data_IF_741455059624
#
_entry.id   IF_741455059624
#
_cell.length_a   1.000
_cell.length_b   1.000
_cell.length_c   1.000
_cell.angle_alpha   90.00
_cell.angle_beta   90.00
_cell.angle_gamma   90.00
#
_symmetry.space_group_name_H-M   'P 1'
#
loop_
_entity.id
_entity.type
_entity.pdbx_description
1 polymer ?
#
# COMPACT_ATOMS: atom_id res chain seq x y z
N UNK A 1 2.88 -7.92 27.88
CA UNK A 1 1.75 -6.75 26.95
C UNK A 1 0.96 -7.63 25.91
N UNK A 2 -0.55 -7.82 26.20
CA UNK A 2 -1.49 -8.48 24.93
C UNK A 2 -1.40 -7.00 24.25
N UNK A 3 -0.94 -6.84 23.22
CA UNK A 3 -1.07 -5.78 21.79
C UNK A 3 -2.70 -5.80 21.29
N UNK A 4 -3.50 -4.46 21.74
CA UNK A 4 -4.86 -4.38 21.05
C UNK A 4 -4.94 -3.71 20.12
N UNK A 5 -5.66 -4.12 18.37
CA UNK A 5 -5.47 -3.00 17.79
C UNK A 5 -6.75 -2.15 17.35
N UNK A 6 -6.64 -1.31 18.04
CA UNK A 6 -8.16 0.04 17.85
C UNK A 6 -9.05 -0.05 16.82
N UNK A 7 -10.16 -0.08 17.33
CA UNK A 7 -11.32 -0.45 15.91
C UNK A 7 -11.36 1.03 15.40
N UNK A 8 -10.36 1.52 14.51
CA UNK A 8 -10.09 2.43 13.71
C UNK A 8 -9.92 2.48 12.34
N UNK A 9 -10.30 2.18 11.24
CA UNK A 9 -10.16 2.49 9.91
C UNK A 9 -9.73 3.66 9.24
N UNK A 10 -8.52 3.62 8.95
CA UNK A 10 -7.98 5.27 8.51
C UNK A 10 -7.92 5.01 6.97
N UNK A 11 -8.40 6.23 5.94
CA UNK A 11 -8.22 6.07 4.69
C UNK A 11 -8.14 7.46 3.74
N UNK A 12 -7.81 7.54 3.30
CA UNK A 12 -7.24 8.42 2.30
C UNK A 12 -7.32 9.25 1.20
N UNK A 13 -8.31 10.39 0.64
CA UNK A 13 -8.96 10.87 -0.39
C UNK A 13 -8.31 12.40 -0.54
N UNK A 14 -7.16 12.82 -1.31
CA UNK A 14 -6.91 14.14 -0.93
C UNK A 14 -7.74 15.30 -1.64
N UNK A 15 -8.55 14.97 -2.16
CA UNK A 15 -9.70 15.78 -3.17
C UNK A 15 -11.13 15.91 -2.23
N UNK A 16 -11.10 15.20 -1.08
CA UNK A 16 -12.01 14.96 -0.14
C UNK A 16 -13.31 14.05 -0.48
N UNK A 17 -13.71 13.05 0.60
CA UNK A 17 -14.68 12.00 0.75
C UNK A 17 -15.78 12.06 -0.75
N UNK A 18 -16.11 13.63 -0.13
CA UNK A 18 -17.33 13.94 -1.22
C UNK A 18 -17.07 14.15 -3.07
N UNK A 19 -16.24 14.70 -3.29
CA UNK A 19 -15.17 14.23 -4.44
C UNK A 19 -14.98 13.26 -5.22
N UNK A 20 -14.57 12.15 -4.41
CA UNK A 20 -14.01 10.67 -4.88
C UNK A 20 -15.29 10.16 -5.57
N UNK A 21 -14.28 9.29 -6.91
CA UNK A 21 -14.74 8.46 -7.85
C UNK A 21 -15.84 7.37 -7.26
N UNK A 22 -17.37 6.90 -7.75
CA UNK A 22 -18.23 6.18 -7.10
C UNK A 22 -17.25 4.72 -6.42
N UNK A 23 -16.15 4.14 -7.39
CA UNK A 23 -15.67 3.36 -6.89
C UNK A 23 -14.80 3.86 -5.64
N UNK A 24 -14.56 4.41 -5.39
CA UNK A 24 -13.96 4.26 -3.97
C UNK A 24 -15.33 4.61 -2.76
N UNK A 25 -16.20 5.49 -3.48
CA UNK A 25 -17.34 5.27 -2.46
C UNK A 25 -17.70 4.04 -2.43
N UNK A 26 -17.88 3.28 -3.43
CA UNK A 26 -18.25 1.46 -3.12
C UNK A 26 -17.55 0.96 -2.06
N UNK A 27 -16.17 1.07 -2.69
CA UNK A 27 -14.76 0.68 -1.42
C UNK A 27 -15.30 0.71 0.32
N UNK A 28 -15.08 2.11 0.32
CA UNK A 28 -16.00 2.44 1.71
C UNK A 28 -17.13 2.23 1.75
N UNK A 29 -18.40 1.82 1.27
CA UNK A 29 -19.68 1.19 1.50
C UNK A 29 -18.97 -0.23 2.05
N UNK A 30 -18.44 -0.73 1.53
CA UNK A 30 -18.09 -2.08 1.83
C UNK A 30 -17.45 -2.17 3.23
N UNK A 31 -16.60 -1.32 3.15
CA UNK A 31 -16.24 -1.18 4.78
C UNK A 31 -17.24 -1.23 5.73
N UNK A 32 -17.83 -0.48 5.71
CA UNK A 32 -18.82 0.19 6.42
C UNK A 32 -19.68 -1.16 6.96
N UNK A 33 -19.95 -1.47 5.56
CA UNK A 33 -21.14 -3.12 6.11
C UNK A 33 -20.74 -4.13 6.59
N UNK A 34 -19.30 -4.58 6.07
CA UNK A 34 -18.73 -5.67 6.74
C UNK A 34 -18.09 -5.14 8.70
N UNK A 35 -17.56 -4.13 8.96
CA UNK A 35 -17.38 -3.29 10.05
C UNK A 35 -17.95 -2.55 11.37
N UNK A 36 -19.46 -2.86 10.91
CA UNK A 36 -20.09 -1.77 11.85
C UNK A 36 -20.22 -0.73 13.25
N UNK A 37 -19.20 -1.90 13.73
CA UNK A 37 -18.62 -1.40 15.12
C UNK A 37 -16.79 -0.80 15.13
N UNK A 38 -16.81 -0.60 14.16
CA UNK A 38 -15.47 0.02 13.61
C UNK A 38 -15.56 1.53 13.28
N UNK A 39 -14.75 2.25 13.54
CA UNK A 39 -14.84 3.83 12.84
C UNK A 39 -14.01 4.28 11.65
N UNK A 40 -14.78 4.67 10.72
CA UNK A 40 -14.10 4.73 9.21
C UNK A 40 -13.47 6.38 9.54
N UNK A 41 -12.54 7.13 9.38
CA UNK A 41 -11.90 7.99 9.26
C UNK A 41 -11.30 8.14 7.46
N UNK A 42 -12.34 8.73 7.01
CA UNK A 42 -11.40 9.17 5.46
C UNK A 42 -11.18 10.41 5.82
N UNK A 43 -9.49 10.45 5.95
CA UNK A 43 -8.39 12.00 5.48
C UNK A 43 -8.55 12.35 4.48
N UNK A 44 -8.22 13.79 4.38
CA UNK A 44 -8.10 14.57 2.82
C UNK A 44 -7.02 15.72 3.14
N UNK A 45 -7.32 16.79 2.20
CA UNK A 45 -5.80 17.72 2.76
C UNK A 45 -6.51 19.20 3.50
N UNK A 46 -7.88 19.17 4.01
CA UNK A 46 -8.65 20.28 4.75
C UNK A 46 -8.78 19.23 6.02
N UNK A 47 -8.88 18.02 6.18
CA UNK A 47 -8.85 17.23 8.01
C UNK A 47 -8.14 16.72 8.27
N UNK A 48 -6.68 16.58 7.75
CA UNK A 48 -5.96 15.95 8.23
C UNK A 48 -5.34 16.41 9.39
N UNK A 49 -5.11 17.74 9.92
CA UNK A 49 -4.69 17.94 10.63
C UNK A 49 -5.61 18.13 11.86
N UNK A 50 -6.78 17.82 11.76
CA UNK A 50 -7.51 17.14 12.82
C UNK A 50 -6.81 15.88 13.49
N UNK A 51 -6.17 15.29 12.68
CA UNK A 51 -5.82 13.87 13.67
C UNK A 51 -4.97 13.60 13.81
N UNK A 52 -3.63 15.18 12.66
CA UNK A 52 -2.05 14.97 13.53
C UNK A 52 -2.14 16.67 13.20
N UNK A 53 -2.31 17.14 14.19
CA UNK A 53 -2.27 18.14 14.82
C UNK A 53 -0.99 19.12 14.17
N UNK A 54 0.23 18.63 14.26
CA UNK A 54 1.54 19.13 14.14
C UNK A 54 2.17 18.88 12.63
N UNK A 55 1.26 18.22 12.15
CA UNK A 55 2.15 17.24 10.77
C UNK A 55 2.46 18.46 9.76
N UNK A 56 2.37 19.71 9.64
CA UNK A 56 2.32 20.80 8.28
C UNK A 56 4.14 21.12 9.45
N UNK A 57 3.95 21.40 10.57
CA UNK A 57 4.90 22.00 11.24
C UNK A 57 6.16 21.14 11.12
N UNK A 58 5.67 19.71 11.28
CA UNK A 58 7.12 18.46 11.56
C UNK A 58 7.45 18.71 10.05
N UNK A 59 6.79 18.93 8.94
CA UNK A 59 7.37 18.64 7.68
C UNK A 59 6.99 20.35 6.61
N UNK A 60 7.34 20.79 7.81
CA UNK A 60 7.37 22.54 6.59
C UNK A 60 7.87 22.73 5.49
N UNK A 61 9.61 22.29 5.55
CA UNK A 61 10.77 22.16 4.50
C UNK A 61 10.26 21.45 3.41
N UNK A 62 8.70 20.57 3.50
CA UNK A 62 8.44 19.75 2.04
C UNK A 62 6.82 19.71 1.90
N UNK A 63 6.39 21.06 2.01
CA UNK A 63 4.94 21.10 2.35
C UNK A 63 4.40 21.00 0.90
N UNK A 64 4.95 21.69 -0.17
CA UNK A 64 5.01 21.84 -1.35
C UNK A 64 5.36 20.49 -2.20
N UNK A 65 6.26 19.73 -1.90
CA UNK A 65 6.74 18.44 -2.21
C UNK A 65 5.42 17.31 -2.13
N UNK A 66 4.90 17.81 -0.97
CA UNK A 66 3.72 16.28 -0.06
C UNK A 66 2.44 16.92 -0.75
N UNK A 67 2.04 18.30 -1.26
CA UNK A 67 1.16 18.31 -1.82
C UNK A 67 1.37 18.41 -3.45
N UNK A 68 2.11 17.89 -3.71
CA UNK A 68 2.63 18.05 -5.42
C UNK A 68 2.02 16.43 -5.67
N UNK A 69 2.71 15.83 -4.84
CA UNK A 69 2.86 14.34 -4.38
C UNK A 69 2.34 13.68 -3.43
N UNK A 70 0.89 13.14 -4.06
CA UNK A 70 -0.25 12.50 -2.86
C UNK A 70 0.46 11.38 -2.75
N UNK A 71 0.76 10.43 -3.73
CA UNK A 71 1.45 9.22 -2.87
C UNK A 71 2.12 9.24 -2.41
N UNK A 72 3.30 10.37 -1.64
CA UNK A 72 4.45 10.41 -0.75
C UNK A 72 3.60 11.06 0.44
N UNK A 73 2.27 11.74 0.25
CA UNK A 73 2.20 12.37 1.74
C UNK A 73 0.64 11.10 2.09
N UNK A 74 0.54 10.01 1.09
CA UNK A 74 -0.66 9.01 1.85
C UNK A 74 0.23 8.13 2.69
N UNK A 75 1.76 7.88 2.01
CA UNK A 75 2.94 7.11 2.60
C UNK A 75 3.24 7.77 3.91
N UNK A 76 3.44 8.81 4.30
CA UNK A 76 3.65 9.33 5.49
C UNK A 76 2.27 9.49 6.27
N UNK A 77 1.48 10.11 5.80
CA UNK A 77 0.04 9.75 6.57
C UNK A 77 0.03 8.40 7.28
N UNK A 78 -0.27 7.49 6.51
CA UNK A 78 -0.05 6.06 7.17
C UNK A 78 0.28 5.48 8.05
N UNK A 79 1.59 6.07 8.26
CA UNK A 79 2.70 5.55 9.45
C UNK A 79 2.21 6.78 10.22
N UNK A 80 2.18 7.74 10.05
CA UNK A 80 1.80 8.78 10.96
C UNK A 80 0.61 8.61 12.07
N UNK A 81 -0.05 8.48 11.50
CA UNK A 81 -1.65 7.90 12.14
C UNK A 81 -1.81 6.73 12.54
N UNK A 82 -0.81 5.63 12.43
CA UNK A 82 -1.45 4.07 13.07
C UNK A 82 0.01 4.62 14.04
N UNK A 83 1.08 5.02 14.10
CA UNK A 83 1.74 5.94 14.97
C UNK A 83 1.02 5.96 15.99
N UNK A 84 0.13 7.21 16.31
CA UNK A 84 -0.42 8.21 17.05
C UNK A 84 -1.51 7.44 17.30
N UNK A 85 -3.00 6.97 16.98
CA UNK A 85 -3.81 6.43 17.02
C UNK A 85 -4.03 4.46 16.84
N UNK A 86 -2.71 3.99 16.36
CA UNK A 86 -2.95 2.86 15.48
C UNK A 86 -4.39 2.32 14.64
N UNK A 87 -4.73 1.31 14.78
CA UNK A 87 -5.64 0.62 13.88
C UNK A 87 -5.26 0.21 12.70
N UNK A 88 -5.83 0.52 11.78
CA UNK A 88 -6.44 -0.16 10.29
C UNK A 88 -5.94 0.54 9.60
N UNK A 89 -5.04 0.73 8.25
CA UNK A 89 -4.85 1.45 7.11
C UNK A 89 -5.30 0.97 5.73
N UNK A 90 -6.07 1.16 5.61
CA UNK A 90 -6.71 0.69 4.05
C UNK A 90 -6.58 1.90 2.52
N UNK A 91 -6.06 1.52 1.96
CA UNK A 91 -6.06 2.85 0.64
C UNK A 91 -7.38 2.81 0.40
N UNK A 92 -7.72 3.64 -0.36
CA UNK A 92 -9.12 3.80 -0.72
C UNK A 92 -10.02 3.14 -1.81
N UNK A 93 -8.55 2.49 -2.60
CA UNK A 93 -9.16 1.93 -3.43
C UNK A 93 -9.36 0.01 -2.72
N UNK A 94 -9.40 0.36 -1.50
CA UNK A 94 -9.40 -1.27 -1.26
C UNK A 94 -10.74 -2.20 -1.06
N UNK A 95 -11.68 -2.94 -1.85
CA UNK A 95 -13.29 -3.17 -1.52
C UNK A 95 -13.17 -4.51 -0.15
N UNK A 96 -13.74 -4.24 0.73
CA UNK A 96 -13.63 -5.56 1.71
C UNK A 96 -15.03 -6.16 1.41
N UNK A 97 -14.37 -7.90 2.16
CA UNK A 97 -15.24 -8.92 2.08
C UNK A 97 -15.95 -9.77 3.09
N UNK A 98 -14.63 -9.58 3.80
CA UNK A 98 -14.81 -10.07 5.29
C UNK A 98 -14.60 -9.13 6.36
N UNK A 99 -15.43 -9.47 7.23
CA UNK A 99 -14.75 -8.67 8.20
C UNK A 99 -13.44 -8.66 8.98
N UNK A 100 -12.44 -7.27 10.03
CA UNK A 100 -12.16 -7.41 10.34
C UNK A 100 -11.71 -8.52 11.12
N UNK A 101 -12.29 -8.15 12.37
CA UNK A 101 -12.55 -9.33 13.59
C UNK A 101 -12.67 -10.46 13.26
N UNK A 102 -13.20 -10.78 12.00
CA UNK A 102 -13.16 -12.50 11.41
C UNK A 102 -11.68 -12.79 11.08
N UNK A 103 -11.28 -12.08 10.80
CA UNK A 103 -9.58 -12.44 9.93
C UNK A 103 -8.30 -11.61 10.56
N UNK A 104 -8.28 -10.50 10.82
CA UNK A 104 -7.13 -10.02 11.54
C UNK A 104 -6.58 -10.23 12.52
N UNK A 105 -7.22 -10.46 13.22
CA UNK A 105 -6.99 -10.41 14.72
C UNK A 105 -5.93 -11.50 15.09
N UNK A 106 -6.20 -12.73 14.31
CA UNK A 106 -4.76 -13.45 14.32
C UNK A 106 -3.54 -13.06 13.78
N UNK A 107 -3.49 -12.35 13.07
CA UNK A 107 -2.25 -11.62 12.11
C UNK A 107 -1.70 -10.31 12.95
N UNK A 108 -2.49 -10.02 13.94
CA UNK A 108 -2.08 -8.47 14.63
C UNK A 108 -1.51 -8.95 16.19
N UNK A 109 -1.35 -10.38 16.56
CA UNK A 109 -0.83 -10.73 17.70
C UNK A 109 0.61 -9.73 18.10
N UNK A 110 1.47 -9.73 17.09
CA UNK A 110 2.22 -9.23 17.72
C UNK A 110 2.61 -6.99 17.46
N UNK A 111 1.36 -6.78 17.53
CA UNK A 111 0.87 -5.67 17.36
C UNK A 111 1.26 -4.97 16.29
N UNK A 112 1.57 -5.87 15.15
CA UNK A 112 1.70 -5.03 14.04
C UNK A 112 1.62 -5.97 12.83
N UNK A 113 0.57 -5.82 11.60
CA UNK A 113 -0.24 -6.83 9.90
C UNK A 113 0.58 -5.80 8.99
N UNK A 114 1.42 -6.62 7.94
CA UNK A 114 1.21 -5.73 7.07
C UNK A 114 1.14 -7.09 5.71
N UNK A 115 0.77 -6.85 4.45
CA UNK A 115 0.56 -7.72 3.32
C UNK A 115 1.63 -8.24 3.20
N UNK A 116 2.13 -9.26 2.85
CA UNK A 116 3.43 -9.69 1.95
C UNK A 116 3.34 -10.31 1.01
N UNK A 117 3.99 -9.50 0.02
CA UNK A 117 4.62 -9.74 -1.69
C UNK A 117 5.42 -10.62 -1.60
N UNK A 118 5.20 -12.22 -1.75
CA UNK A 118 6.08 -13.51 -2.07
C UNK A 118 7.33 -13.27 -3.08
N UNK A 119 6.29 -12.76 -4.49
CA UNK A 119 7.25 -12.65 -5.85
C UNK A 119 7.61 -11.16 -6.10
N UNK A 120 7.87 -10.49 -5.17
CA UNK A 120 9.12 -9.16 -5.56
C UNK A 120 9.94 -8.90 -4.61
N UNK A 121 10.87 -9.62 -3.80
CA UNK A 121 11.60 -8.90 -2.81
C UNK A 121 11.32 -8.01 -2.21
N UNK A 122 9.78 -7.54 -1.72
CA UNK A 122 9.37 -6.63 -0.71
C UNK A 122 9.12 -7.70 0.57
N UNK A 123 9.17 -7.08 1.68
CA UNK A 123 8.86 -7.73 3.00
C UNK A 123 7.28 -7.52 2.66
N UNK A 124 6.70 -6.62 2.73
CA UNK A 124 5.76 -5.86 2.65
C UNK A 124 5.08 -4.93 1.66
N UNK A 125 3.92 -5.35 1.49
CA UNK A 125 2.62 -4.21 0.70
C UNK A 125 2.49 -3.16 1.93
N UNK A 126 2.35 -2.30 1.24
CA UNK A 126 1.83 -0.87 2.43
C UNK A 126 0.36 -0.54 2.16
N UNK A 127 -0.22 -0.97 1.42
CA UNK A 127 -2.01 -0.51 0.92
C UNK A 127 -2.48 -0.99 1.99
N UNK A 128 -2.29 -1.79 3.02
CA UNK A 128 -3.41 -2.49 3.69
C UNK A 128 -2.11 -2.90 5.30
N UNK A 129 -2.63 -2.33 6.09
CA UNK A 129 -1.45 -2.29 7.41
C UNK A 129 -2.61 -2.24 8.84
N UNK A 130 -2.16 -3.00 9.85
CA UNK A 130 -2.60 -2.55 11.20
C UNK A 130 -1.91 -2.50 12.19
N UNK A 131 -1.75 -1.36 13.16
CA UNK A 131 -0.76 -1.80 13.93
C UNK A 131 -1.67 -1.15 15.46
N UNK A 132 -0.92 -1.57 16.18
CA UNK A 132 -1.31 -1.38 17.92
C UNK A 132 -0.39 -0.04 18.18
N UNK A 133 -0.97 1.15 18.81
CA UNK A 133 -0.28 2.42 18.60
C UNK A 133 1.23 2.59 19.44
N UNK A 134 1.43 1.25 20.47
CA UNK A 134 2.32 0.79 21.33
C UNK A 134 3.60 -0.25 20.52
N UNK A 135 3.00 -0.74 18.89
CA UNK A 135 3.86 -1.26 18.50
C UNK A 135 5.49 -1.07 17.93
N UNK A 136 6.36 -1.89 18.16
CA UNK A 136 7.80 -0.88 18.12
C UNK A 136 7.90 -1.12 16.48
N UNK A 137 7.69 -1.94 15.85
CA UNK A 137 7.50 -1.67 14.43
C UNK A 137 6.92 -0.54 14.00
N UNK A 138 5.82 -0.10 14.06
CA UNK A 138 5.14 0.95 13.83
C UNK A 138 5.80 2.16 14.39
N UNK A 139 6.49 2.41 15.17
CA UNK A 139 7.46 3.24 15.99
C UNK A 139 8.45 3.71 15.44
N UNK A 140 8.90 2.34 15.43
CA UNK A 140 10.39 2.49 15.13
C UNK A 140 10.53 3.39 13.16
N UNK A 141 9.51 2.64 12.82
CA UNK A 141 9.21 3.04 10.79
C UNK A 141 9.01 4.09 10.50
N UNK A 142 8.09 4.62 11.59
CA UNK A 142 7.51 6.27 11.53
C UNK A 142 8.36 7.17 11.80
N UNK A 143 9.15 6.98 13.17
CA UNK A 143 10.42 7.90 13.13
C UNK A 143 11.38 7.85 12.18
N UNK A 144 11.85 6.43 11.73
CA UNK A 144 13.22 6.54 10.76
C UNK A 144 12.25 7.12 9.06
N UNK A 145 11.02 7.23 8.77
CA UNK A 145 10.63 7.78 7.92
C UNK A 145 10.12 9.53 8.03
N UNK A 146 9.72 10.04 9.09
CA UNK A 146 9.85 11.18 9.57
C UNK A 146 11.34 11.97 9.27
N UNK A 147 12.16 11.09 9.81
CA UNK A 147 13.39 11.52 10.01
C UNK A 147 14.38 11.96 8.37
N UNK A 148 14.00 10.77 7.54
CA UNK A 148 14.34 11.05 6.37
C UNK A 148 13.30 12.29 5.50
N UNK A 149 12.35 12.33 5.47
CA UNK A 149 11.57 13.39 5.04
C UNK A 149 11.96 14.89 5.85
N UNK A 150 12.01 14.96 6.76
CA UNK A 150 12.88 15.86 7.77
C UNK A 150 14.38 16.27 7.28
N UNK A 151 15.14 15.43 7.00
CA UNK A 151 16.56 16.14 6.54
C UNK A 151 16.46 15.77 4.76
N UNK A 152 15.26 15.88 3.99
CA UNK A 152 15.17 16.22 2.58
C UNK A 152 15.44 15.03 1.77
N UNK A 153 15.98 13.83 2.45
CA UNK A 153 16.74 12.14 1.94
C UNK A 153 15.46 12.19 0.67
N UNK A 154 14.08 11.88 1.28
CA UNK A 154 13.16 11.27 0.38
C UNK A 154 12.90 12.00 -0.84
N UNK A 155 12.99 13.68 -0.39
CA UNK A 155 12.51 14.10 -2.18
C UNK A 155 13.73 14.25 -2.68
N UNK A 156 15.68 13.73 -2.34
CA UNK A 156 16.55 13.16 -3.11
C UNK A 156 15.90 12.35 -4.19
N UNK A 157 15.66 10.91 -3.32
CA UNK A 157 14.99 9.40 -3.78
C UNK A 157 14.26 9.67 -4.75
N UNK A 158 12.86 10.62 -4.58
CA UNK A 158 11.62 10.47 -5.48
C UNK A 158 12.62 11.36 -6.86
N UNK A 159 13.15 12.40 -6.80
CA UNK A 159 14.14 13.10 -8.09
C UNK A 159 14.75 11.88 -8.37
N UNK A 160 15.33 11.29 -8.08
CA UNK A 160 16.18 10.15 -8.51
C UNK A 160 15.51 9.00 -9.76
N UNK A 161 14.77 8.51 -8.70
CA UNK A 161 13.58 8.00 -9.06
C UNK A 161 13.00 7.87 -10.24
N UNK A 162 11.91 9.17 -10.26
CA UNK A 162 11.40 9.11 -11.38
C UNK A 162 12.46 9.29 -12.90
N UNK A 163 13.40 10.26 -12.21
CA UNK A 163 14.53 10.25 -13.39
C UNK A 163 15.44 8.83 -13.95
N UNK A 164 15.16 7.86 -13.41
CA UNK A 164 15.64 6.96 -13.74
C UNK A 164 14.39 5.81 -14.23
N UNK A 165 13.06 6.26 -14.31
CA UNK A 165 11.96 5.38 -14.52
C UNK A 165 11.90 6.03 -16.01
N UNK A 166 11.73 7.38 -16.05
CA UNK A 166 11.69 8.22 -17.28
C UNK A 166 12.94 7.57 -18.29
N UNK A 167 14.15 7.71 -18.13
CA UNK A 167 15.42 7.30 -18.52
C UNK A 167 15.51 6.07 -18.74
N UNK A 168 14.83 5.03 -18.40
CA UNK A 168 14.48 3.00 -18.57
C UNK A 168 13.06 3.15 -19.54
N UNK A 169 12.11 4.08 -19.03
CA UNK A 169 10.98 4.38 -20.29
C UNK A 169 11.41 4.47 -22.30
N UNK A 170 12.78 5.26 -22.37
CA UNK A 170 12.91 5.87 -22.89
C UNK A 170 14.51 5.05 -23.70
N UNK A 171 15.15 4.18 -22.71
CA UNK A 171 16.40 3.68 -23.42
C UNK A 171 16.48 2.42 -23.04
N UNK A 172 16.61 1.75 -24.53
CA UNK A 172 16.60 -0.13 -24.96
C UNK A 172 18.11 -0.27 -24.07
N UNK A 173 19.06 0.02 -24.14
CA UNK A 173 20.52 -0.37 -23.34
C UNK A 173 19.87 -0.74 -21.83
N UNK A 174 18.83 0.14 -21.22
CA UNK A 174 18.21 0.38 -19.67
C UNK A 174 17.52 -1.05 -19.36
N UNK A 175 16.65 -1.49 -20.43
CA UNK A 175 15.40 -2.48 -20.63
C UNK A 175 16.27 -3.22 -20.78
N UNK A 176 17.69 -3.80 -21.50
CA UNK A 176 18.06 -4.80 -21.59
C UNK A 176 19.19 -5.25 -19.93
N UNK A 177 19.31 -4.14 -19.31
CA UNK A 177 20.04 -4.27 -18.05
C UNK A 177 18.86 -4.59 -17.26
N UNK A 178 18.03 -4.22 -17.18
CA UNK A 178 16.80 -4.55 -16.07
C UNK A 178 16.43 -5.88 -16.10
N UNK A 179 16.57 -6.18 -17.54
CA UNK A 179 16.32 -7.95 -18.08
C UNK A 179 16.80 -8.78 -17.61
N UNK A 180 18.53 -8.47 -17.51
CA UNK A 180 19.61 -9.05 -17.01
C UNK A 180 19.90 -9.10 -15.58
N UNK A 181 19.35 -7.70 -14.94
CA UNK A 181 19.24 -7.87 -12.98
C UNK A 181 18.08 -8.92 -12.87
N UNK A 182 17.10 -8.69 -13.24
CA UNK A 182 16.09 -9.75 -13.48
C UNK A 182 15.77 -11.37 -13.25
N UNK A 183 17.23 -11.60 -14.11
CA UNK A 183 17.28 -12.70 -14.56
C UNK A 183 18.75 -13.19 -13.53
N UNK A 184 18.93 -12.22 -12.69
CA UNK A 184 20.42 -12.45 -11.50
C UNK A 184 19.24 -13.53 -10.03
N UNK A 185 20.09 -14.54 -10.01
CA UNK A 185 19.61 -15.70 -9.19
C UNK A 185 19.04 -14.88 -7.91
N UNK A 186 17.73 -15.35 -7.28
CA UNK A 186 17.33 -14.92 -5.71
C UNK A 186 18.29 -14.69 -5.08
N UNK A 187 18.89 -15.35 -4.72
CA UNK A 187 20.51 -15.92 -3.86
C UNK A 187 21.16 -14.39 -4.05
N UNK A 188 21.56 -14.16 -4.89
CA UNK A 188 22.57 -13.38 -5.11
C UNK A 188 22.11 -11.73 -5.20
N UNK A 189 20.83 -11.83 -5.68
CA UNK A 189 19.95 -10.23 -5.22
C UNK A 189 19.76 -9.95 -3.88
N UNK A 190 19.43 -11.12 -2.92
CA UNK A 190 19.44 -10.68 -1.71
C UNK A 190 20.75 -10.64 -0.93
N UNK A 191 21.70 -11.38 -1.77
CA UNK A 191 22.90 -10.87 -1.14
C UNK A 191 23.12 -9.12 -1.39
N UNK A 192 23.28 -8.68 -2.99
CA UNK A 192 23.21 -7.72 -3.31
C UNK A 192 22.20 -6.68 -2.07
N UNK A 193 21.19 -7.04 -2.18
CA UNK A 193 20.52 -5.88 -1.16
C UNK A 193 20.88 -6.14 0.29
N UNK A 194 20.83 -7.60 1.07
CA UNK A 194 21.77 -7.21 2.38
C UNK A 194 23.52 -6.49 2.41
N UNK A 195 23.93 -5.89 1.63
CA UNK A 195 24.97 -5.70 1.21
C UNK A 195 24.85 -3.51 1.26
N UNK A 196 23.64 -3.54 0.68
CA UNK A 196 23.24 -2.24 -0.19
C UNK A 196 22.60 -1.55 1.76
N UNK A 197 22.31 -2.67 2.33
CA UNK A 197 21.58 -3.01 3.45
C UNK A 197 22.08 -2.44 5.13
N UNK A 198 23.74 -2.70 4.54
CA UNK A 198 24.77 -2.76 5.49
C UNK A 198 25.01 -1.53 6.55
N UNK A 199 25.87 -0.21 5.62
CA UNK A 199 26.09 0.67 5.97
C UNK A 199 25.44 2.27 6.22
N UNK A 200 25.71 2.80 7.59
CA UNK A 200 24.59 4.07 7.64
C UNK A 200 25.98 4.65 7.50
N UNK A 201 27.15 4.88 7.34
CA UNK A 201 28.17 5.97 7.38
C UNK A 201 28.98 6.23 6.14
N UNK A 202 28.43 5.35 5.18
CA UNK A 202 29.35 5.51 3.55
C UNK A 202 28.28 6.24 3.40
N UNK A 203 28.37 7.65 2.94
CA UNK A 203 28.69 8.18 1.59
C UNK A 203 28.51 7.33 0.16
N UNK A 204 28.79 5.93 -0.16
CA UNK A 204 28.82 5.28 -1.23
C UNK A 204 27.25 4.49 -1.08
N UNK A 205 26.52 4.28 -0.60
CA UNK A 205 25.05 4.75 -1.24
C UNK A 205 24.54 5.67 -1.68
N UNK A 206 24.55 6.74 -1.25
CA UNK A 206 24.79 8.45 -2.30
C UNK A 206 25.79 8.28 -3.75
N UNK A 207 27.05 8.08 -3.27
CA UNK A 207 27.47 7.86 -4.44
C UNK A 207 27.76 6.99 -5.48
N UNK A 208 27.15 5.43 -5.39
CA UNK A 208 27.63 4.24 -6.04
C UNK A 208 26.11 4.56 -7.06
N UNK A 209 26.33 4.43 -8.04
CA UNK A 209 25.10 4.70 -9.16
C UNK A 209 25.15 3.63 -9.11
N UNK A 210 25.73 2.04 -9.17
CA UNK A 210 24.95 0.91 -9.39
C UNK A 210 23.94 0.43 -8.51
N UNK A 211 24.57 0.70 -6.95
CA UNK A 211 23.15 0.42 -5.65
C UNK A 211 22.26 1.12 -6.21
N UNK A 212 22.39 1.89 -6.37
CA UNK A 212 21.42 3.23 -6.22
C UNK A 212 20.12 2.60 -7.67
N UNK A 213 20.85 2.32 -8.51
CA UNK A 213 20.06 2.14 -9.55
C UNK A 213 19.21 1.14 -9.49
N UNK A 214 19.70 -0.13 -8.54
CA UNK A 214 19.40 -1.41 -8.07
C UNK A 214 18.08 -1.08 -6.93
N UNK A 215 18.58 -0.10 -5.84
CA UNK A 215 17.50 -0.36 -5.21
C UNK A 215 16.22 0.33 -5.85
N UNK A 216 16.19 1.77 -6.83
CA UNK A 216 15.38 2.18 -7.18
C UNK A 216 14.37 1.58 -8.25
N UNK A 217 15.26 0.28 -8.96
CA UNK A 217 14.26 -0.73 -10.14
C UNK A 217 13.88 -1.90 -8.81
N UNK A 218 13.47 -1.78 -7.95
CA UNK A 218 13.13 -2.87 -6.85
C UNK A 218 12.16 -2.63 -5.95
N UNK A 219 12.68 -0.95 -5.12
CA UNK A 219 11.80 -0.46 -3.86
C UNK A 219 11.32 0.28 -4.29
N UNK A 220 9.49 0.84 -3.88
CA UNK A 220 9.22 1.58 -3.45
C UNK A 220 9.67 1.74 -2.05
N UNK A 221 9.73 3.34 -2.08
CA UNK A 221 10.81 4.22 -1.27
C UNK A 221 10.11 3.79 0.56
N UNK A 222 8.80 3.75 0.41
CA UNK A 222 8.60 3.15 1.78
C UNK A 222 9.11 1.72 2.26
N UNK A 223 8.72 0.67 1.59
CA UNK A 223 8.85 -0.96 1.80
C UNK A 223 10.46 -1.01 1.96
N UNK A 224 11.52 0.02 1.30
CA UNK A 224 12.52 0.31 1.07
C UNK A 224 12.93 0.31 3.26
N UNK A 225 12.13 1.01 3.39
CA UNK A 225 12.87 1.93 5.24
C UNK A 225 11.92 0.88 6.01
N UNK A 226 11.16 0.02 5.88
CA UNK A 226 10.56 -0.99 6.91
C UNK A 226 11.72 -2.19 6.43
N UNK A 227 11.84 -2.42 5.01
CA UNK A 227 13.27 -3.99 4.90
C UNK A 227 14.15 -2.94 5.55
N UNK A 228 14.92 -1.82 5.74
CA UNK A 228 15.90 -1.54 6.37
C UNK A 228 15.76 -1.73 7.81
N UNK A 229 14.63 -1.00 8.72
CA UNK A 229 14.58 -1.17 9.65
C UNK A 229 14.53 -2.53 9.97
N UNK A 230 13.33 -3.26 9.62
CA UNK A 230 13.72 -5.29 9.68
C UNK A 230 15.49 -5.68 9.49
N UNK A 231 15.89 -5.23 9.15
CA UNK A 231 17.65 -6.04 8.84
C UNK A 231 18.65 -5.30 9.57
N UNK A 232 18.51 -4.33 10.18
CA UNK A 232 19.30 -3.48 10.97
C UNK A 232 19.00 -3.65 12.58
N UNK A 233 17.45 -3.50 12.72
CA UNK A 233 17.30 -3.78 14.11
C UNK A 233 17.03 -5.44 14.48
N UNK A 234 17.35 -5.78 15.41
CA UNK A 234 17.49 -7.47 15.58
C UNK A 234 16.15 -7.41 16.53
N UNK A 235 15.69 -6.30 17.46
CA UNK A 235 14.11 -6.42 17.74
C UNK A 235 12.95 -6.31 17.04
N UNK A 236 13.08 -5.24 16.00
CA UNK A 236 12.45 -5.51 14.68
C UNK A 236 12.55 -6.83 13.86
N UNK A 237 13.59 -7.17 13.80
CA UNK A 237 13.68 -8.43 13.25
C UNK A 237 12.44 -9.61 13.90
N UNK A 238 13.19 -9.52 14.98
CA UNK A 238 12.37 -10.84 15.63
C UNK A 238 10.57 -10.80 15.76
N UNK A 239 10.55 -9.62 15.67
CA UNK A 239 8.99 -9.64 15.67
C UNK A 239 8.43 -9.69 14.88
N UNK A 240 8.35 -9.06 13.80
CA UNK A 240 8.61 -9.31 12.05
C UNK A 240 7.95 -11.12 11.64
N UNK A 241 9.47 -11.31 12.09
CA UNK A 241 9.95 -13.29 11.92
C UNK A 241 8.55 -13.86 12.77
N UNK A 242 7.98 -12.86 13.72
CA UNK A 242 7.30 -14.05 14.34
C UNK A 242 5.71 -13.35 13.80
N UNK A 243 5.58 -12.74 13.93
CA UNK A 243 4.56 -12.39 12.79
C UNK A 243 3.57 -12.87 11.94
N UNK A 244 2.81 -13.53 11.70
CA UNK A 244 2.08 -14.32 11.06
C UNK A 244 1.93 -13.50 9.47
N UNK A 245 2.12 -13.86 7.97
CA UNK A 245 2.04 -13.52 6.99
C UNK A 245 0.95 -13.62 6.20
N UNK A 246 0.25 -12.89 5.47
CA UNK A 246 -1.02 -13.46 4.57
C UNK A 246 -0.39 -12.62 3.58
N UNK A 247 -0.51 -13.68 2.02
CA UNK A 247 0.51 -13.22 0.66
C UNK A 247 -1.19 -12.54 0.13
N UNK A 248 -0.86 -11.28 -0.55
CA UNK A 248 -1.50 -10.17 -1.15
C UNK A 248 -1.99 -10.66 -2.68
N UNK A 249 -1.67 -11.98 -3.02
CA UNK A 249 -1.66 -12.52 -4.48
C UNK A 249 -3.34 -12.53 -4.76
N UNK A 250 -3.83 -13.98 -3.86
CA UNK A 250 -5.92 -13.13 -3.90
C UNK A 250 -6.17 -11.98 -3.83
N UNK A 251 -5.55 -10.52 -3.37
CA UNK A 251 -6.25 -9.90 -3.17
C UNK A 251 -6.07 -8.92 -4.08
N UNK A 252 -5.10 -8.96 -4.88
CA UNK A 252 -4.53 -8.29 -6.13
C UNK A 252 -5.29 -9.54 -7.70
N UNK A 253 -6.02 -10.26 -7.37
CA UNK A 253 -6.57 -10.73 -8.43
C UNK A 253 -8.08 -9.87 -9.25
N UNK A 254 -8.20 -8.57 -8.74
CA UNK A 254 -9.02 -7.76 -8.86
C UNK A 254 -8.26 -6.49 -9.38
N UNK A 255 -6.97 -6.40 -8.90
CA UNK A 255 -6.16 -5.38 -9.00
C UNK A 255 -5.85 -4.96 -10.23
N UNK A 256 -5.50 -5.42 -11.39
CA UNK A 256 -5.32 -5.60 -12.95
C UNK A 256 -6.64 -4.52 -13.56
N UNK A 257 -5.87 -4.05 -14.66
CA UNK A 257 -6.84 -3.20 -16.05
C UNK A 257 -8.20 -3.69 -16.33
N UNK A 258 -7.96 -5.48 -16.03
CA UNK A 258 -8.85 -6.58 -17.32
C UNK A 258 -10.27 -6.60 -16.32
N UNK A 259 -10.17 -6.42 -15.09
CA UNK A 259 -11.92 -6.27 -14.38
C UNK A 259 -12.80 -6.14 -15.35
N UNK A 260 -12.95 -4.53 -16.01
CA UNK A 260 -14.02 -3.78 -17.32
C UNK A 260 -13.65 -4.08 -18.55
N UNK A 261 -12.97 -4.65 -19.03
CA UNK A 261 -12.17 -5.06 -20.51
C UNK A 261 -12.63 -6.42 -20.59
N UNK A 262 -12.80 -7.78 -20.16
CA UNK A 262 -12.98 -9.14 -20.02
C UNK A 262 -14.62 -8.83 -19.08
N UNK A 263 -15.72 -9.56 -19.96
CA UNK A 263 -16.79 -9.81 -19.60
C UNK A 263 -16.63 -10.84 -18.68
N UNK A 264 -17.45 -10.91 -17.66
CA UNK A 264 -17.28 -12.16 -16.37
C UNK A 264 -17.69 -13.40 -16.90
N UNK A 265 -18.89 -13.58 -18.02
CA UNK A 265 -18.85 -14.67 -18.45
C UNK A 265 -17.96 -15.13 -19.37
N UNK A 266 -16.66 -14.82 -19.84
CA UNK A 266 -15.28 -15.12 -20.57
C UNK A 266 -14.02 -15.84 -18.70
N UNK A 267 -14.59 -14.97 -17.71
CA UNK A 267 -13.94 -15.31 -16.58
C UNK A 267 -14.29 -16.44 -15.74
N UNK A 268 -14.55 -16.95 -15.54
CA UNK A 268 -15.48 -17.90 -15.00
C UNK A 268 -15.08 -18.18 -13.30
N UNK A 269 -13.16 -18.36 -13.40
CA UNK A 269 -12.33 -18.16 -12.58
C UNK A 269 -12.56 -17.21 -11.29
N UNK A 270 -12.76 -15.92 -11.96
CA UNK A 270 -13.14 -14.71 -11.02
C UNK A 270 -14.46 -14.61 -10.58
N UNK A 271 -15.16 -15.37 -11.09
CA UNK A 271 -16.13 -15.33 -10.51
C UNK A 271 -16.35 -16.06 -9.18
N UNK A 272 -15.91 -17.52 -9.73
CA UNK A 272 -15.76 -18.47 -8.41
C UNK A 272 -15.12 -18.03 -7.17
N UNK A 273 -13.79 -17.35 -7.43
CA UNK A 273 -13.08 -16.70 -6.86
C UNK A 273 -13.90 -15.59 -5.59
N UNK A 274 -14.79 -14.75 -6.09
CA UNK A 274 -15.61 -14.10 -5.71
C UNK A 274 -16.78 -14.64 -4.10
N UNK A 275 -17.32 -15.86 -5.02
CA UNK A 275 -18.44 -16.80 -4.75
C UNK A 275 -17.79 -17.15 -3.54
N UNK A 276 -16.36 -18.21 -3.75
CA UNK A 276 -16.13 -18.74 -2.64
C UNK A 276 -15.34 -17.87 -1.47
N UNK A 277 -15.39 -16.24 -1.99
CA UNK A 277 -14.70 -15.19 -0.80
C UNK A 277 -13.19 -15.92 -0.34
N UNK A 278 -12.76 -15.73 -1.55
CA UNK A 278 -11.05 -16.50 -1.56
C UNK A 278 -10.25 -15.14 -1.03
N UNK A 279 -10.63 -14.43 -1.27
CA UNK A 279 -9.70 -12.71 0.03
C UNK A 279 -10.34 -12.26 0.73
N UNK A 280 -9.93 -11.50 1.62
CA UNK A 280 -10.72 -10.85 2.60
C UNK A 280 -11.24 -9.55 2.78
N UNK A 281 -10.50 -8.87 1.29
CA UNK A 281 -10.88 -7.47 0.44
C UNK A 281 -9.92 -8.15 -1.35
N UNK A 282 -10.50 -6.82 -2.06
CA UNK A 282 -9.46 -6.40 -2.59
C UNK A 282 -9.13 -5.61 -3.54
N UNK A 283 -8.22 -5.04 -3.88
CA UNK A 283 -7.36 -4.07 -4.17
C UNK A 283 -7.28 -3.52 -5.50
N UNK A 284 -8.07 -2.66 -5.69
CA UNK A 284 -9.25 -2.07 -6.99
C UNK A 284 -8.22 -1.02 -7.48
N UNK A 285 -8.67 -0.64 -9.13
CA UNK A 285 -8.38 0.88 -9.79
C UNK A 285 -8.87 1.53 -10.03
N UNK A 286 -9.10 3.18 -9.65
CA UNK A 286 -9.97 4.02 -9.62
C UNK A 286 -9.44 4.60 -11.63
N UNK A 287 -8.64 4.58 -11.94
CA UNK A 287 -7.75 5.35 -13.13
C UNK A 287 -9.19 4.80 -14.06
N UNK A 288 -9.52 6.00 -14.61
CA UNK A 288 -10.37 5.81 -16.03
C UNK A 288 -9.56 4.93 -17.32
N UNK A 289 -8.46 5.28 -17.29
CA UNK A 289 -7.47 3.91 -18.59
C UNK A 289 -7.74 2.70 -18.39
N UNK A 290 -8.17 2.02 -17.40
CA UNK A 290 -8.36 0.65 -16.97
C UNK A 290 -9.79 0.72 -16.82
N UNK A 291 -10.72 1.68 -16.77
CA UNK A 291 -12.12 1.68 -16.05
C UNK A 291 -12.70 2.04 -17.73
N UNK A 292 -12.64 2.07 -18.41
CA UNK A 292 -12.89 2.92 -19.91
C UNK A 292 -13.33 1.54 -20.95
N UNK A 293 -14.20 0.84 -21.02
CA UNK A 293 -14.53 -0.80 -21.49
C UNK A 293 -15.69 0.20 -22.64
N UNK A 294 -15.86 -0.92 -24.26
CA UNK A 294 -17.10 -1.22 -24.94
C UNK A 294 -18.06 -2.03 -24.31
N UNK A 295 -17.79 -2.52 -23.36
CA UNK A 295 -18.56 -3.53 -22.66
C UNK A 295 -19.46 -2.70 -21.40
N UNK A 296 -20.29 -3.04 -21.41
CA UNK A 296 -21.90 -3.29 -20.60
C UNK A 296 -21.24 -3.38 -19.37
N UNK A 297 -21.24 -2.15 -18.17
CA UNK A 297 -20.78 -2.29 -16.72
C UNK A 297 -21.33 -3.83 -16.17
N UNK A 298 -22.89 -3.90 -16.47
CA UNK A 298 -23.24 -5.17 -15.83
C UNK A 298 -22.45 -6.63 -16.32
N UNK A 299 -21.81 -6.53 -17.53
CA UNK A 299 -21.00 -7.77 -18.08
C UNK A 299 -19.91 -8.03 -16.86
N UNK A 300 -19.29 -6.88 -16.30
CA UNK A 300 -17.88 -6.54 -15.49
C UNK A 300 -17.84 -7.51 -14.31
N UNK A 301 -16.56 -7.88 -13.86
CA UNK A 301 -16.15 -8.64 -12.71
C UNK A 301 -16.90 -7.92 -11.28
N UNK A 302 -16.76 -6.42 -11.84
CA UNK A 302 -16.88 -4.62 -11.01
C UNK A 302 -18.08 -5.19 -10.31
N UNK A 303 -19.18 -4.97 -11.69
CA UNK A 303 -20.58 -5.29 -11.06
C UNK A 303 -20.73 -6.45 -10.65
N UNK A 304 -20.29 -7.47 -10.49
CA UNK A 304 -20.97 -8.75 -10.00
C UNK A 304 -20.20 -8.53 -8.86
N UNK A 305 -18.94 -7.94 -8.22
CA UNK A 305 -18.42 -8.10 -6.80
C UNK A 305 -19.07 -7.04 -5.95
N UNK A 306 -19.78 -5.84 -6.49
CA UNK A 306 -20.53 -4.88 -5.80
C UNK A 306 -22.01 -5.40 -5.95
N UNK A 307 -22.23 -5.86 -6.72
CA UNK A 307 -23.74 -6.85 -6.60
C UNK A 307 -23.76 -8.00 -5.83
N UNK A 308 -22.94 -9.08 -5.41
CA UNK A 308 -22.49 -9.91 -4.31
C UNK A 308 -22.48 -9.25 -3.13
N UNK A 309 -21.68 -8.79 -2.94
CA UNK A 309 -21.00 -7.79 -1.29
C UNK A 309 -22.10 -6.92 -0.75
N UNK A 310 -22.59 -5.98 -1.79
CA UNK A 310 -23.43 -5.06 -1.45
C UNK A 310 -24.92 -4.97 -1.92
N UNK A 311 -25.31 -5.83 -2.82
CA UNK A 311 -26.60 -5.80 -3.13
C UNK A 311 -26.91 -5.46 -4.51
N UNK A 312 -28.26 -6.03 -5.46
CA UNK A 312 -28.05 -5.75 -6.87
C UNK A 312 -28.54 -4.31 -6.87
N UNK A 313 -29.13 -3.23 -5.95
CA UNK A 313 -29.84 -2.37 -6.04
C UNK A 313 -28.55 -1.16 -6.15
N UNK A 314 -26.63 -1.57 -5.26
CA UNK A 314 -26.22 -0.75 -5.50
C UNK A 314 -25.20 -0.94 -6.62
N UNK A 315 -25.51 -2.11 -7.27
CA UNK A 315 -24.86 -2.27 -8.60
C UNK A 315 -25.57 -1.78 -9.80
N UNK A 316 -26.98 -1.91 -9.71
CA UNK A 316 -27.17 -0.90 -10.72
C UNK A 316 -27.69 0.38 -10.74
N UNK A 317 -26.74 1.30 -9.49
CA UNK A 317 -26.52 2.39 -9.52
C UNK A 317 -24.97 2.77 -9.69
N UNK A 318 -24.49 2.13 -9.87
CA UNK A 318 -23.36 2.07 -10.07
C UNK A 318 -22.47 2.45 -11.53
N UNK A 319 -22.09 3.81 -11.66
CA UNK A 319 -21.44 4.27 -13.01
C UNK A 319 -19.85 4.16 -12.34
N UNK A 320 -18.94 4.62 -14.13
CA UNK A 320 -17.51 4.38 -13.82
C UNK A 320 -17.47 5.90 -13.71
#
# INVERSE_FOLDING_TARGET
MSYVIPKTIWMFWAQGYENAPNIIKKCRESWEKYNPDWTINVVDMENLTNFLPDFWINFSKNIDFLKSNLAALADLLRVNLLRQHGGVWVDATCFCCLSLDDWLTEYTKQGFFALNHINKNKLMDNWFMAADKESYLIQQWCAYMNYDFITNRYKAYWHNFYRYENNLIQSKNLKFFRTILLKIGNKLREGLLKYSLRDPKSTLTLVNPFIQKFQYLYYFHYSFHFTKLVFRDSKAKTIWDSTPHLPCNEMLVLGGSELVKIPLSENLKIKEHIDQKKAPLYKLTYKSQHLSSDLDIKETALYYLIGHHLGSDQANNFSI
#
